data_IF_424625396721
#
_entry.id   IF_424625396721
#
_cell.length_a   1.000
_cell.length_b   1.000
_cell.length_c   1.000
_cell.angle_alpha   90.00
_cell.angle_beta   90.00
_cell.angle_gamma   90.00
#
_symmetry.space_group_name_H-M   'P 1'
#
loop_
_entity.id
_entity.type
_entity.pdbx_description
1 polymer ?
#
# COMPACT_ATOMS: atom_id res chain seq x y z
N UNK A 1 9.51 25.71 -14.60
CA UNK A 1 10.33 25.54 -13.94
C UNK A 1 11.57 25.26 -15.26
N UNK A 2 12.57 25.57 -14.98
CA UNK A 2 13.75 25.28 -16.34
C UNK A 2 13.55 23.98 -16.81
N UNK A 3 13.03 23.78 -18.13
CA UNK A 3 13.47 22.34 -19.44
C UNK A 3 14.97 22.52 -19.13
N UNK A 4 15.86 22.93 -19.25
CA UNK A 4 17.27 23.14 -19.55
C UNK A 4 18.20 22.45 -18.47
N UNK A 5 17.73 21.80 -17.31
CA UNK A 5 18.58 21.03 -16.21
C UNK A 5 19.49 19.68 -16.61
N UNK A 6 20.39 20.06 -17.04
CA UNK A 6 21.28 18.70 -17.51
C UNK A 6 21.00 17.10 -17.19
N UNK A 7 20.73 17.24 -16.07
CA UNK A 7 20.82 16.23 -14.90
C UNK A 7 19.24 15.64 -15.31
N UNK A 8 18.22 16.46 -15.10
CA UNK A 8 16.42 15.84 -15.50
C UNK A 8 16.70 15.68 -16.89
N UNK A 9 17.15 16.50 -18.03
CA UNK A 9 17.90 15.69 -19.28
C UNK A 9 18.41 14.52 -19.68
N UNK A 10 19.34 13.98 -19.05
CA UNK A 10 19.83 13.38 -19.15
C UNK A 10 18.74 11.39 -18.42
N UNK A 11 18.05 12.54 -17.57
CA UNK A 11 17.31 11.22 -17.08
C UNK A 11 16.33 10.64 -18.03
N UNK A 12 15.68 11.95 -18.76
CA UNK A 12 14.60 11.71 -19.73
C UNK A 12 15.33 10.98 -20.76
N UNK A 13 16.81 11.07 -21.54
CA UNK A 13 17.10 10.68 -22.91
C UNK A 13 17.91 9.39 -22.79
N UNK A 14 17.85 8.56 -20.84
CA UNK A 14 18.21 7.67 -20.91
C UNK A 14 16.72 6.76 -20.78
N UNK A 15 16.14 7.35 -20.16
CA UNK A 15 14.53 6.50 -20.23
C UNK A 15 14.05 6.13 -21.86
N UNK A 16 14.04 7.15 -22.67
CA UNK A 16 13.86 7.19 -24.42
C UNK A 16 14.61 5.96 -24.64
N UNK A 17 15.97 5.80 -24.55
CA UNK A 17 16.59 4.99 -24.98
C UNK A 17 16.41 3.56 -24.76
N UNK A 18 15.81 3.56 -23.08
CA UNK A 18 15.58 2.25 -22.58
C UNK A 18 14.51 1.56 -23.38
N UNK A 19 13.20 2.86 -23.40
CA UNK A 19 11.88 2.36 -24.17
C UNK A 19 12.21 1.72 -25.99
N UNK A 20 12.97 2.49 -26.43
CA UNK A 20 13.39 1.74 -28.24
C UNK A 20 14.24 0.77 -27.95
N UNK A 21 14.60 -0.05 -26.50
CA UNK A 21 15.30 -0.91 -26.73
C UNK A 21 14.21 -1.74 -26.40
N UNK A 22 13.17 -1.80 -25.26
CA UNK A 22 12.39 -2.87 -24.81
C UNK A 22 11.20 -3.14 -26.18
N UNK A 23 10.97 -2.30 -27.05
CA UNK A 23 10.41 -2.37 -28.16
C UNK A 23 10.81 -2.95 -28.97
N UNK A 24 11.75 -3.21 -29.07
CA UNK A 24 12.80 -4.58 -30.16
C UNK A 24 13.06 -5.60 -29.27
N UNK A 25 12.63 -6.16 -28.73
CA UNK A 25 12.51 -7.55 -28.04
C UNK A 25 11.25 -8.27 -28.19
N UNK A 26 11.42 -8.80 -29.17
CA UNK A 26 10.38 -9.80 -30.15
C UNK A 26 9.91 -10.87 -29.18
N UNK A 27 8.56 -11.31 -28.73
CA UNK A 27 7.97 -12.13 -28.01
C UNK A 27 8.25 -13.95 -28.30
N UNK A 28 9.02 -14.27 -29.49
CA UNK A 28 9.46 -15.13 -29.68
C UNK A 28 10.56 -16.03 -29.34
N UNK A 29 11.35 -15.48 -28.67
CA UNK A 29 12.69 -16.07 -27.88
C UNK A 29 13.10 -15.86 -26.33
N UNK A 30 11.39 -16.43 -25.51
CA UNK A 30 11.49 -16.79 -24.20
C UNK A 30 11.24 -18.19 -24.49
N UNK A 31 12.65 -19.44 -24.64
CA UNK A 31 11.90 -20.37 -24.07
C UNK A 31 12.23 -20.67 -22.59
N UNK A 32 11.14 -21.24 -22.20
CA UNK A 32 10.93 -21.52 -20.96
C UNK A 32 11.87 -21.22 -20.45
N UNK A 33 12.13 -20.89 -19.47
CA UNK A 33 13.31 -20.59 -18.33
C UNK A 33 12.51 -22.06 -17.14
N UNK A 34 13.28 -23.33 -16.57
CA UNK A 34 12.97 -24.09 -15.89
C UNK A 34 12.91 -23.32 -14.61
N UNK A 35 11.23 -23.44 -14.13
CA UNK A 35 11.11 -23.66 -12.53
C UNK A 35 12.58 -24.24 -11.93
N UNK A 36 13.69 -23.21 -11.39
CA UNK A 36 14.42 -24.00 -10.02
C UNK A 36 14.77 -22.88 -9.16
N UNK A 37 14.06 -23.53 -7.74
CA UNK A 37 15.18 -23.74 -6.88
C UNK A 37 14.12 -22.13 -5.69
N UNK A 38 14.68 -22.56 -4.86
CA UNK A 38 14.12 -21.50 -3.21
C UNK A 38 15.45 -20.60 -3.38
N UNK A 39 15.38 -19.14 -3.08
CA UNK A 39 16.21 -18.11 -3.11
C UNK A 39 17.34 -18.60 -2.14
N UNK A 40 17.19 -19.35 -1.18
CA UNK A 40 18.45 -19.82 -0.65
C UNK A 40 19.55 -20.76 -1.53
N UNK A 41 19.01 -21.53 -2.38
CA UNK A 41 20.07 -22.27 -3.29
C UNK A 41 20.67 -21.18 -4.46
N UNK A 42 19.66 -19.91 -4.96
CA UNK A 42 20.22 -19.23 -5.92
C UNK A 42 21.45 -18.16 -5.40
N UNK A 43 21.48 -17.90 -3.59
CA UNK A 43 21.98 -17.33 -2.89
C UNK A 43 23.94 -17.93 -2.83
N UNK A 44 23.70 -19.07 -2.86
CA UNK A 44 24.54 -20.35 -2.63
C UNK A 44 25.07 -21.10 -4.25
N UNK A 45 24.76 -20.62 -5.63
CA UNK A 45 25.00 -21.05 -6.49
C UNK A 45 25.92 -19.77 -6.97
N UNK A 46 27.25 -20.75 -7.16
CA UNK A 46 28.22 -19.37 -7.70
C UNK A 46 28.37 -18.81 -9.10
N UNK A 47 26.76 -18.34 -9.51
CA UNK A 47 25.91 -17.89 -10.79
C UNK A 47 25.20 -16.45 -10.13
N UNK A 48 25.46 -16.56 -8.96
CA UNK A 48 24.52 -14.98 -8.48
C UNK A 48 25.28 -14.03 -8.40
N UNK A 49 25.64 -13.16 -9.22
CA UNK A 49 26.31 -11.71 -9.28
C UNK A 49 25.63 -10.44 -8.37
N UNK A 50 25.93 -10.18 -7.82
CA UNK A 50 25.57 -9.21 -7.12
C UNK A 50 24.71 -8.05 -7.91
N UNK A 51 24.21 -7.32 -7.90
CA UNK A 51 23.21 -6.47 -9.08
C UNK A 51 23.71 -5.28 -8.63
N UNK A 52 24.90 -4.91 -7.33
CA UNK A 52 25.16 -3.81 -6.98
C UNK A 52 26.50 -3.08 -8.40
N UNK A 53 26.37 -2.02 -8.60
CA UNK A 53 27.15 -1.59 -9.83
C UNK A 53 28.03 -0.70 -9.59
N UNK A 54 28.43 -0.44 -7.78
CA UNK A 54 29.24 0.22 -7.43
C UNK A 54 28.69 2.04 -7.09
N UNK A 55 29.24 2.99 -5.97
CA UNK A 55 29.01 4.21 -6.26
C UNK A 55 29.07 4.87 -7.66
N UNK A 56 28.54 6.20 -7.46
CA UNK A 56 28.99 7.08 -8.75
C UNK A 56 30.37 8.04 -8.21
N UNK A 57 30.79 7.73 -9.52
CA UNK A 57 32.47 8.16 -9.48
C UNK A 57 32.94 9.58 -10.09
N UNK A 58 33.23 10.27 -8.70
CA UNK A 58 33.80 11.48 -8.66
C UNK A 58 32.21 12.74 -7.84
N UNK A 59 32.25 13.77 -8.16
CA UNK A 59 31.01 14.71 -7.34
C UNK A 59 29.76 14.56 -8.18
N UNK A 60 29.86 13.85 -9.23
CA UNK A 60 28.22 13.59 -10.38
C UNK A 60 27.34 12.97 -9.62
N UNK A 61 26.53 13.79 -9.71
CA UNK A 61 25.01 12.97 -9.34
C UNK A 61 24.25 11.83 -9.57
N UNK A 62 24.26 11.79 -10.94
CA UNK A 62 24.18 10.40 -11.67
C UNK A 62 25.37 10.03 -12.75
N UNK A 63 25.20 8.78 -13.25
CA UNK A 63 26.08 8.46 -14.39
C UNK A 63 25.37 7.01 -15.41
N UNK A 64 25.44 7.01 -16.26
CA UNK A 64 25.15 5.58 -16.88
C UNK A 64 25.93 4.84 -17.24
N UNK A 65 25.75 3.16 -16.68
CA UNK A 65 27.09 2.54 -16.65
C UNK A 65 26.15 1.21 -17.65
N UNK A 66 27.26 0.79 -18.67
CA UNK A 66 26.75 -0.85 -19.64
C UNK A 66 27.68 -1.93 -18.75
N UNK A 67 26.80 -2.60 -17.84
CA UNK A 67 27.56 -3.28 -17.02
C UNK A 67 27.05 -4.48 -17.62
N UNK A 68 27.40 -5.67 -18.15
CA UNK A 68 27.15 -6.82 -19.02
C UNK A 68 26.25 -6.89 -20.49
N UNK A 69 26.15 -5.47 -21.07
CA UNK A 69 25.53 -5.63 -22.25
C UNK A 69 24.10 -4.89 -21.59
N UNK A 70 23.64 -4.76 -20.13
CA UNK A 70 22.55 -3.84 -19.54
C UNK A 70 22.81 -2.61 -19.28
N UNK A 71 22.04 -1.50 -19.76
CA UNK A 71 22.35 -0.15 -19.49
C UNK A 71 21.80 0.40 -18.36
N UNK A 72 22.43 0.67 -17.54
CA UNK A 72 21.75 1.35 -16.20
C UNK A 72 22.13 2.46 -15.80
N UNK A 73 21.06 3.60 -14.87
CA UNK A 73 21.13 4.69 -14.22
C UNK A 73 22.30 4.20 -13.11
N UNK A 74 22.70 5.19 -12.58
CA UNK A 74 23.38 4.67 -11.04
C UNK A 74 23.17 6.27 -11.11
N UNK A 75 22.60 6.66 -9.61
CA UNK A 75 22.27 7.81 -9.05
C UNK A 75 22.73 7.95 -7.58
N UNK A 76 23.98 9.49 -7.05
CA UNK A 76 24.31 9.17 -5.86
C UNK A 76 23.19 10.02 -5.08
N UNK A 77 22.32 9.56 -4.11
CA UNK A 77 21.73 10.41 -3.61
C UNK A 77 21.85 11.19 -2.58
N UNK A 78 23.06 11.60 -1.78
CA UNK A 78 23.75 12.01 -1.23
C UNK A 78 24.27 13.39 -1.93
N UNK A 79 24.13 13.52 -3.17
CA UNK A 79 25.01 14.53 -3.84
C UNK A 79 23.69 15.56 -4.25
N UNK A 80 22.78 14.91 -4.78
CA UNK A 80 21.31 15.79 -5.23
C UNK A 80 20.67 16.35 -3.80
N UNK A 81 20.17 17.26 -3.92
CA UNK A 81 19.86 18.48 -3.10
C UNK A 81 18.34 17.80 -3.41
N UNK A 82 17.80 18.90 -2.19
CA UNK A 82 16.51 18.44 -1.99
C UNK A 82 15.51 18.74 -3.12
N UNK A 83 15.13 19.86 -3.55
CA UNK A 83 14.27 20.45 -4.75
C UNK A 83 14.57 19.36 -5.89
N UNK A 84 16.31 19.12 -6.32
CA UNK A 84 16.19 18.17 -7.44
C UNK A 84 15.34 16.74 -7.09
N UNK A 85 15.76 16.25 -5.88
CA UNK A 85 15.15 15.20 -5.60
C UNK A 85 13.64 15.02 -5.58
N UNK A 86 13.04 15.93 -5.03
CA UNK A 86 11.78 15.93 -5.57
C UNK A 86 11.31 15.71 -6.97
N UNK A 87 11.92 16.94 -7.28
CA UNK A 87 11.71 16.96 -9.38
C UNK A 87 11.87 15.77 -9.97
N UNK A 88 13.20 14.97 -9.46
CA UNK A 88 13.34 13.60 -9.73
C UNK A 88 11.98 12.83 -9.74
N UNK A 89 11.60 12.75 -8.24
CA UNK A 89 10.54 11.60 -7.20
C UNK A 89 9.74 11.92 -9.06
N UNK A 90 9.26 12.96 -8.98
CA UNK A 90 8.39 13.53 -9.37
C UNK A 90 7.95 12.97 -11.26
N UNK A 91 9.21 13.22 -11.61
CA UNK A 91 9.67 12.53 -12.77
C UNK A 91 9.56 10.86 -12.92
N UNK A 92 10.37 10.41 -11.70
CA UNK A 92 10.35 9.01 -11.80
C UNK A 92 9.15 8.31 -11.54
N UNK A 93 8.31 9.44 -11.06
CA UNK A 93 6.35 8.57 -10.81
C UNK A 93 5.68 8.81 -12.19
N UNK A 94 5.92 10.06 -13.05
CA UNK A 94 5.42 10.26 -14.61
C UNK A 94 6.18 9.00 -15.74
N UNK A 95 7.38 8.29 -14.93
CA UNK A 95 7.86 7.50 -15.99
C UNK A 95 7.68 6.33 -15.62
N UNK A 96 7.34 6.15 -14.36
CA UNK A 96 6.84 4.80 -13.62
C UNK A 96 5.33 4.22 -14.14
N UNK A 97 4.39 5.75 -14.18
CA UNK A 97 3.20 5.80 -15.07
C UNK A 97 2.91 5.07 -16.38
N UNK A 98 3.96 6.00 -17.21
CA UNK A 98 4.31 5.48 -18.59
C UNK A 98 4.98 3.99 -18.86
N UNK A 99 5.81 3.27 -18.04
CA UNK A 99 6.39 2.19 -17.95
C UNK A 99 5.57 1.03 -17.65
N UNK A 100 4.54 1.60 -17.49
CA UNK A 100 3.63 -0.04 -16.79
C UNK A 100 4.19 -0.37 -15.28
N UNK A 101 4.04 0.77 -14.70
CA UNK A 101 4.15 -0.13 -12.93
C UNK A 101 2.97 -0.88 -12.77
N UNK A 102 3.55 -2.31 -12.64
CA UNK A 102 3.35 -3.20 -12.88
C UNK A 102 3.29 -4.27 -14.35
N UNK A 103 3.91 -5.48 -14.50
CA UNK A 103 3.14 -6.52 -15.41
C UNK A 103 1.69 -6.69 -14.95
N UNK A 104 0.91 -6.31 -15.70
CA UNK A 104 -0.57 -6.92 -15.24
C UNK A 104 -0.72 -7.28 -16.23
N UNK A 105 -0.84 -8.74 -16.16
CA UNK A 105 -1.44 -9.82 -17.03
C UNK A 105 -2.76 -10.11 -16.88
N UNK A 106 -3.61 -9.63 -15.68
CA UNK A 106 -4.95 -9.38 -15.83
C UNK A 106 -5.53 -8.11 -15.71
N UNK A 107 -4.60 -6.68 -15.92
CA UNK A 107 -4.48 -5.42 -16.06
C UNK A 107 -6.24 -4.57 -15.93
N UNK A 108 -6.85 -5.25 -16.76
CA UNK A 108 -7.76 -4.54 -18.01
C UNK A 108 -8.82 -3.95 -16.59
N UNK A 109 -9.50 -4.79 -15.71
CA UNK A 109 -10.20 -4.21 -15.02
C UNK A 109 -10.00 -3.11 -13.87
N UNK A 110 -8.60 -3.05 -13.39
CA UNK A 110 -7.94 -2.06 -12.45
C UNK A 110 -7.67 -0.42 -13.52
N UNK A 111 -7.05 -0.96 -14.55
CA UNK A 111 -6.55 -0.20 -15.21
C UNK A 111 -7.55 0.71 -15.76
N UNK A 112 -9.15 0.30 -16.47
CA UNK A 112 -9.64 0.58 -16.85
C UNK A 112 -10.72 1.35 -15.67
N UNK A 113 -10.91 0.45 -14.70
CA UNK A 113 -11.79 1.24 -13.48
C UNK A 113 -11.15 2.74 -12.70
N UNK A 114 -9.48 2.99 -12.99
CA UNK A 114 -9.23 3.77 -12.18
C UNK A 114 -9.18 5.00 -13.60
N UNK A 115 -9.23 4.69 -14.79
CA UNK A 115 -9.12 4.96 -16.18
C UNK A 115 -10.15 6.14 -16.54
N UNK A 116 -11.32 5.73 -15.94
CA UNK A 116 -12.38 7.11 -15.40
C UNK A 116 -11.86 7.97 -14.78
N UNK A 117 -12.10 9.57 -15.09
CA UNK A 117 -11.43 10.21 -14.88
C UNK A 117 -12.13 11.21 -13.50
N UNK A 118 -13.36 10.03 -13.18
CA UNK A 118 -13.89 10.11 -11.23
C UNK A 118 -13.03 9.28 -10.61
N UNK A 119 -12.43 8.31 -10.77
CA UNK A 119 -11.57 7.25 -10.51
C UNK A 119 -10.62 7.51 -9.98
N UNK A 120 -9.07 8.21 -10.94
CA UNK A 120 -8.20 8.70 -11.01
C UNK A 120 -8.29 10.07 -10.21
N UNK A 121 -9.35 10.62 -10.17
CA UNK A 121 -9.64 12.43 -9.19
C UNK A 121 -9.63 11.81 -8.06
N UNK A 122 -10.59 11.14 -7.50
CA UNK A 122 -10.44 10.34 -6.37
C UNK A 122 -9.54 10.03 -5.29
N UNK A 123 -8.49 9.14 -6.38
CA UNK A 123 -7.28 8.58 -6.01
C UNK A 123 -6.21 9.30 -5.56
N UNK A 124 -6.44 10.39 -6.97
CA UNK A 124 -5.14 11.79 -6.39
C UNK A 124 -5.56 12.51 -5.25
N UNK A 125 -7.01 12.65 -5.05
CA UNK A 125 -7.37 13.67 -3.57
C UNK A 125 -6.87 13.03 -2.63
N UNK A 126 -7.32 11.43 -2.62
CA UNK A 126 -6.92 11.04 -1.39
C UNK A 126 -5.79 10.84 -0.97
N UNK A 127 -4.71 10.55 -2.18
CA UNK A 127 -3.12 10.62 -1.78
C UNK A 127 -2.51 11.80 -1.80
N UNK A 128 -3.32 12.90 -2.23
CA UNK A 128 -3.05 14.23 -2.44
C UNK A 128 -3.31 14.86 -0.84
N UNK A 129 -4.02 14.37 -0.23
CA UNK A 129 -4.14 14.15 1.75
C UNK A 129 -3.41 14.27 2.24
N UNK A 130 -2.70 12.56 2.24
CA UNK A 130 -1.21 11.99 2.66
C UNK A 130 0.02 12.36 2.64
N UNK A 131 -0.23 13.45 1.73
CA UNK A 131 1.14 13.90 0.63
C UNK A 131 1.87 14.31 1.63
N UNK A 132 3.31 14.04 2.37
CA UNK A 132 3.98 15.15 3.41
C UNK A 132 3.34 14.55 5.23
N UNK A 133 2.18 13.85 5.03
CA UNK A 133 1.83 13.84 6.35
C UNK A 133 1.70 12.35 7.06
N UNK A 134 2.31 11.51 5.95
CA UNK A 134 2.13 10.23 6.19
C UNK A 134 4.20 9.52 5.63
N UNK A 135 4.70 8.48 6.28
CA UNK A 135 5.72 8.59 5.52
C UNK A 135 5.75 7.75 3.94
N UNK A 136 6.32 8.70 3.56
CA UNK A 136 6.50 8.45 1.86
C UNK A 136 6.19 7.16 1.14
N UNK A 137 6.81 5.71 1.62
CA UNK A 137 6.71 4.55 1.78
C UNK A 137 5.57 3.86 1.53
N UNK A 138 4.30 4.42 2.36
CA UNK A 138 3.45 3.99 2.36
C UNK A 138 2.37 4.86 1.25
N UNK A 139 2.70 5.57 0.50
CA UNK A 139 2.51 6.34 -1.24
C UNK A 139 1.50 5.30 -1.74
N UNK A 140 2.73 4.08 -2.48
CA UNK A 140 2.42 3.34 -3.26
C UNK A 140 1.23 2.46 -2.42
N UNK A 141 1.15 2.12 -1.56
CA UNK A 141 0.60 1.50 -0.89
C UNK A 141 -0.93 1.73 -0.89
N UNK A 142 -0.88 3.16 -0.46
CA UNK A 142 -2.01 3.75 -0.66
C UNK A 142 -3.17 4.11 -2.27
N UNK A 143 -2.02 4.36 -3.35
CA UNK A 143 -2.83 4.40 -4.88
C UNK A 143 -3.02 3.24 -4.78
N UNK A 144 -1.95 2.13 -4.77
CA UNK A 144 -2.77 0.46 -4.97
C UNK A 144 -3.60 -0.20 -4.29
N UNK A 145 -3.98 0.64 -3.30
CA UNK A 145 -5.40 -0.02 -2.23
C UNK A 145 -6.43 0.58 -2.88
N UNK A 146 -5.90 1.68 -2.98
CA UNK A 146 -7.66 2.98 -3.55
C UNK A 146 -7.84 2.31 -4.54
N UNK A 147 -6.54 1.94 -5.87
CA UNK A 147 -7.19 1.54 -7.42
C UNK A 147 -7.57 0.29 -7.12
N UNK A 148 -7.79 -0.53 -6.51
CA UNK A 148 -8.02 -1.89 -6.12
C UNK A 148 -9.52 -2.09 -5.39
N UNK A 149 -9.84 -0.94 -4.64
CA UNK A 149 -11.38 -0.76 -4.42
C UNK A 149 -11.99 -0.37 -5.00
N UNK A 150 -11.72 0.82 -6.16
CA UNK A 150 -12.13 1.24 -6.84
C UNK A 150 -12.66 0.56 -8.67
N UNK A 151 -11.68 -0.76 -8.76
CA UNK A 151 -11.98 -1.47 -9.39
C UNK A 151 -12.48 -3.06 -8.98
N UNK A 152 -12.58 -2.84 -7.31
CA UNK A 152 -14.03 -3.80 -6.78
C UNK A 152 -15.45 -3.45 -7.09
N UNK A 153 -15.43 -2.18 -6.56
CA UNK A 153 -16.64 -1.22 -6.87
C UNK A 153 -17.22 -0.98 -7.97
N UNK A 154 -16.61 -0.93 -9.08
CA UNK A 154 -17.03 -0.97 -10.34
C UNK A 154 -17.42 -2.37 -11.41
N UNK A 155 -16.41 -3.44 -10.66
CA UNK A 155 -16.36 -4.51 -11.16
C UNK A 155 -16.64 -5.59 -9.95
N UNK A 156 -17.53 -6.48 -9.52
CA UNK A 156 -17.02 -6.95 -8.30
C UNK A 156 -16.13 -8.00 -8.74
N UNK A 157 -15.29 -8.38 -7.99
CA UNK A 157 -14.20 -9.32 -7.71
C UNK A 157 -14.44 -10.41 -7.04
N UNK A 158 -14.11 -11.55 -7.08
CA UNK A 158 -13.69 -13.00 -6.17
C UNK A 158 -12.73 -12.16 -5.30
N UNK A 159 -13.41 -12.89 -4.33
CA UNK A 159 -12.54 -12.59 -3.03
C UNK A 159 -10.98 -12.85 -2.85
N UNK A 160 -11.21 -14.50 -3.19
CA UNK A 160 -9.91 -14.71 -3.76
C UNK A 160 -8.78 -13.86 -4.57
N UNK A 161 -9.41 -13.35 -5.83
CA UNK A 161 -8.75 -12.47 -6.87
C UNK A 161 -8.32 -11.32 -6.33
N UNK A 162 -9.02 -10.61 -5.18
CA UNK A 162 -8.75 -9.70 -4.47
C UNK A 162 -7.97 -9.40 -3.45
N UNK A 163 -7.99 -11.17 -2.62
CA UNK A 163 -5.97 -11.31 -1.78
C UNK A 163 -4.73 -11.54 -2.06
N UNK A 164 -5.37 -12.31 -3.52
CA UNK A 164 -4.01 -12.65 -4.23
C UNK A 164 -3.40 -11.16 -4.71
N UNK A 165 -4.39 -10.02 -5.47
CA UNK A 165 -4.01 -8.60 -5.64
C UNK A 165 -3.22 -8.14 -4.73
N UNK A 166 -3.89 -8.26 -3.49
CA UNK A 166 -3.39 -7.33 -1.96
C UNK A 166 -2.26 -8.10 -1.79
N UNK A 167 -1.74 -9.54 -1.66
CA UNK A 167 -0.77 -10.14 -1.66
C UNK A 167 0.54 -9.74 -2.86
N UNK A 168 0.30 -9.71 -3.85
CA UNK A 168 1.09 -9.12 -4.77
C UNK A 168 1.37 -7.77 -4.85
N UNK A 169 1.13 -6.80 -4.46
CA UNK A 169 1.48 -5.53 -4.10
C UNK A 169 2.39 -5.49 -2.70
N UNK A 170 1.98 -6.07 -1.64
CA UNK A 170 2.87 -6.53 -0.71
C UNK A 170 4.15 -7.29 -1.29
N UNK A 171 3.87 -8.03 -1.69
CA UNK A 171 5.28 -8.91 -2.49
C UNK A 171 5.90 -7.76 -2.95
N UNK A 172 5.69 -6.89 -3.71
CA UNK A 172 6.11 -5.52 -4.71
C UNK A 172 6.92 -4.83 -4.12
N UNK A 173 6.38 -4.39 -2.45
CA UNK A 173 6.24 -3.79 -1.90
C UNK A 173 7.70 -4.09 -1.14
N UNK A 174 7.40 -5.12 -0.79
CA UNK A 174 8.90 -5.90 0.03
C UNK A 174 9.83 -6.00 -0.53
N UNK A 175 9.71 -6.48 -1.87
CA UNK A 175 11.24 -6.13 -3.01
C UNK A 175 11.32 -4.95 -3.05
N UNK A 176 11.29 -3.55 -2.44
CA UNK A 176 11.64 -2.82 -2.49
C UNK A 176 12.43 -1.92 -1.40
N UNK A 177 12.13 -2.72 -0.28
CA UNK A 177 13.00 -3.24 0.96
C UNK A 177 11.99 -3.00 2.43
N UNK A 178 10.42 -2.65 2.42
CA UNK A 178 9.27 -2.29 2.90
C UNK A 178 8.80 -3.46 3.62
N UNK A 179 8.41 -3.69 4.53
CA UNK A 179 7.51 -4.22 5.52
C UNK A 179 5.99 -4.97 4.54
N UNK A 180 6.02 -6.02 4.24
CA UNK A 180 4.79 -6.76 3.82
C UNK A 180 3.79 -6.44 4.35
N UNK A 181 3.40 -7.18 5.53
CA UNK A 181 2.71 -6.27 6.79
C UNK A 181 2.20 -4.69 6.13
N UNK A 182 2.74 -4.01 6.04
CA UNK A 182 2.31 -2.21 5.84
C UNK A 182 1.77 -2.36 4.86
N UNK A 183 1.77 -2.79 3.72
CA UNK A 183 1.30 -2.89 1.99
C UNK A 183 -0.11 -3.34 2.18
N UNK A 184 -0.37 -4.89 2.94
CA UNK A 184 -1.23 -5.90 3.36
C UNK A 184 -2.41 -4.90 4.00
N UNK A 185 -1.89 -4.48 4.80
CA UNK A 185 -2.93 -3.67 6.28
C UNK A 185 -3.17 -2.27 5.30
N UNK A 186 -2.58 -1.36 4.49
CA UNK A 186 -3.12 -0.56 4.16
C UNK A 186 -4.08 -0.84 2.84
N UNK A 187 -3.54 -1.88 1.97
CA UNK A 187 -4.76 -2.37 1.19
C UNK A 187 -5.70 -2.53 1.70
N UNK A 188 -5.96 -3.36 3.03
CA UNK A 188 -7.06 -3.65 3.22
C UNK A 188 -8.07 -2.39 4.56
N UNK A 189 -7.38 -1.63 4.34
CA UNK A 189 -7.73 -0.16 5.12
C UNK A 189 -8.26 0.39 4.42
N UNK A 190 -7.62 0.54 3.17
CA UNK A 190 -8.51 1.36 1.55
C UNK A 190 -9.89 0.58 1.26
N UNK A 191 -9.96 -0.88 1.23
CA UNK A 191 -11.21 -1.18 0.94
C UNK A 191 -11.88 -1.37 1.65
N UNK A 192 -11.77 -0.99 3.40
CA UNK A 192 -12.51 -0.80 4.13
C UNK A 192 -13.12 0.53 4.47
N UNK A 193 -12.23 1.67 3.33
CA UNK A 193 -12.66 3.11 3.49
C UNK A 193 -12.39 3.11 4.83
N UNK A 194 -11.09 3.44 5.53
CA UNK A 194 -10.62 4.12 6.03
C UNK A 194 -9.97 5.69 6.09
N UNK A 195 -9.56 5.50 4.76
CA UNK A 195 -8.81 7.02 4.20
C UNK A 195 -9.39 7.27 3.39
N UNK A 196 -10.91 7.15 3.34
CA UNK A 196 -11.93 8.61 3.14
C UNK A 196 -12.03 9.32 3.53
N UNK A 197 -12.52 10.57 2.63
CA UNK A 197 -12.45 11.76 3.20
C UNK A 197 -14.03 11.19 4.75
N UNK A 198 -13.22 12.37 5.72
CA UNK A 198 -14.05 12.22 6.74
C UNK A 198 -13.82 11.18 7.79
N UNK A 199 -13.16 10.01 7.43
CA UNK A 199 -13.14 8.92 8.21
C UNK A 199 -12.38 8.79 9.08
N UNK A 200 -11.62 7.81 9.85
CA UNK A 200 -10.58 7.67 10.84
C UNK A 200 -9.54 8.47 11.08
N UNK A 201 -8.37 7.97 9.99
CA UNK A 201 -7.24 8.46 9.23
C UNK A 201 -7.44 10.51 9.35
N UNK A 202 -8.35 11.06 8.13
CA UNK A 202 -8.81 12.53 7.97
C UNK A 202 -8.83 13.00 9.12
N UNK A 203 -9.88 12.13 10.07
CA UNK A 203 -10.70 13.17 11.27
C UNK A 203 -9.62 13.09 12.53
N UNK A 204 -8.82 11.60 12.60
CA UNK A 204 -7.90 12.06 13.35
C UNK A 204 -6.77 12.96 13.06
N UNK A 205 -6.60 13.00 11.90
CA UNK A 205 -5.47 14.53 11.35
C UNK A 205 -6.48 15.58 12.12
N UNK A 206 -7.49 16.17 11.67
CA UNK A 206 -8.51 16.93 11.77
C UNK A 206 -8.35 17.52 13.33
N UNK A 207 -8.84 16.56 14.47
CA UNK A 207 -9.31 16.16 15.42
C UNK A 207 -7.92 17.04 16.40
N UNK A 208 -7.02 15.74 16.10
CA UNK A 208 -5.51 15.96 16.48
C UNK A 208 -4.77 17.13 16.33
N UNK A 209 -4.28 17.58 14.81
CA UNK A 209 -3.45 18.01 14.01
C UNK A 209 -3.61 19.44 14.31
N UNK A 210 -4.82 19.70 13.60
CA UNK A 210 -5.47 20.75 13.68
C UNK A 210 -6.54 21.52 14.80
N UNK A 211 -6.92 20.91 15.23
CA UNK A 211 -7.23 20.96 16.77
C UNK A 211 -6.58 20.72 18.14
N UNK A 212 -5.84 19.55 18.25
CA UNK A 212 -5.88 19.13 19.58
C UNK A 212 -3.98 19.07 19.66
N UNK A 213 -3.69 19.66 18.90
CA UNK A 213 -2.00 20.76 18.94
C UNK A 213 -0.77 19.16 18.72
N UNK A 214 -1.29 17.88 18.15
CA UNK A 214 -0.21 17.36 17.77
C UNK A 214 0.38 17.54 16.07
N UNK A 215 1.70 17.51 15.98
CA UNK A 215 2.23 17.75 15.00
C UNK A 215 2.17 16.61 13.83
N UNK A 216 2.42 17.04 12.71
CA UNK A 216 2.52 16.41 11.70
C UNK A 216 3.45 14.81 11.92
N UNK A 217 4.41 15.05 12.76
CA UNK A 217 5.28 14.16 13.27
C UNK A 217 4.62 12.89 14.23
N UNK A 218 3.56 13.10 15.03
CA UNK A 218 2.98 12.88 15.81
C UNK A 218 1.88 12.00 15.26
N UNK A 219 1.28 12.71 14.52
CA UNK A 219 -0.14 12.08 13.51
C UNK A 219 0.71 10.86 12.45
N UNK A 220 1.95 11.15 11.98
CA UNK A 220 2.88 10.28 11.19
C UNK A 220 3.10 8.65 11.68
N UNK A 221 3.66 8.91 13.48
CA UNK A 221 3.45 7.99 14.49
C UNK A 221 2.48 7.42 14.97
N UNK A 222 1.31 7.78 14.67
CA UNK A 222 -0.12 7.19 14.92
C UNK A 222 -0.08 6.81 13.66
N UNK A 223 -0.62 7.21 12.83
CA UNK A 223 -0.64 6.10 11.59
C UNK A 223 0.15 5.10 11.25
N UNK A 224 1.41 5.24 11.28
CA UNK A 224 2.08 4.14 11.54
C UNK A 224 1.60 2.74 12.29
N UNK A 225 1.59 3.02 14.06
CA UNK A 225 0.84 2.56 14.75
C UNK A 225 -0.27 1.75 14.37
N UNK A 226 -1.24 2.67 13.92
CA UNK A 226 -2.43 2.14 13.49
C UNK A 226 -2.25 1.09 12.21
N UNK A 227 -1.58 1.59 11.18
CA UNK A 227 -1.42 0.41 9.97
C UNK A 227 -0.69 -0.61 9.99
N UNK A 228 0.70 -0.60 10.83
CA UNK A 228 1.32 -1.88 11.14
C UNK A 228 1.73 -2.49 11.86
N UNK A 229 2.14 -1.56 13.51
CA UNK A 229 2.14 -2.00 14.80
C UNK A 229 0.92 -2.59 15.54
N UNK A 230 -0.03 -2.25 15.76
CA UNK A 230 -1.28 -2.12 16.62
C UNK A 230 -2.51 -1.74 15.84
N UNK A 231 -3.21 -2.84 14.60
CA UNK A 231 -4.20 -2.43 13.89
C UNK A 231 -5.34 -2.35 15.12
N UNK A 232 -6.04 -1.33 14.62
CA UNK A 232 -7.20 -1.52 15.89
C UNK A 232 -8.50 -2.18 15.05
N UNK A 233 -8.29 -2.50 13.91
CA UNK A 233 -9.45 -3.57 13.35
C UNK A 233 -9.08 -5.09 13.31
N UNK A 234 -10.18 -6.00 13.67
CA UNK A 234 -9.88 -7.39 12.95
C UNK A 234 -10.59 -7.70 11.75
N UNK A 235 -10.10 -7.81 11.40
CA UNK A 235 -10.53 -8.19 9.52
C UNK A 235 -10.50 -9.95 9.50
N UNK A 236 -11.61 -10.40 9.61
CA UNK A 236 -12.22 -11.59 9.71
C UNK A 236 -11.35 -12.30 8.42
N UNK A 237 -10.97 -13.71 8.43
CA UNK A 237 -10.31 -13.95 7.55
C UNK A 237 -10.65 -15.33 7.31
N UNK A 238 -10.49 -16.09 5.83
CA UNK A 238 -11.36 -17.44 5.90
C UNK A 238 -11.43 -18.28 6.79
N UNK A 239 -12.48 -18.83 6.87
CA UNK A 239 -12.21 -19.86 8.15
C UNK A 239 -11.91 -20.08 9.30
N UNK A 240 -11.95 -18.42 9.62
CA UNK A 240 -12.11 -17.67 11.10
C UNK A 240 -13.46 -17.65 11.59
N UNK A 241 -13.06 -18.03 13.19
CA UNK A 241 -14.59 -18.20 13.68
C UNK A 241 -14.92 -17.15 14.36
N UNK A 242 -16.02 -17.09 14.87
CA UNK A 242 -16.78 -15.57 15.64
C UNK A 242 -15.87 -15.69 17.12
N UNK A 243 -15.44 -16.54 17.59
CA UNK A 243 -14.88 -16.59 18.60
C UNK A 243 -13.39 -16.14 18.27
N UNK A 244 -12.70 -17.00 17.71
CA UNK A 244 -11.40 -15.96 17.11
C UNK A 244 -11.55 -14.33 16.92
N UNK A 245 -12.87 -13.65 16.03
CA UNK A 245 -12.74 -12.86 15.84
C UNK A 245 -13.16 -12.00 17.34
N UNK A 246 -13.96 -12.46 17.78
CA UNK A 246 -14.08 -12.04 19.45
C UNK A 246 -13.11 -12.09 20.30
N UNK A 247 -12.21 -12.96 20.09
CA UNK A 247 -10.64 -12.84 21.07
C UNK A 247 -9.70 -12.23 20.42
N UNK A 248 -9.43 -11.69 19.09
CA UNK A 248 -9.18 -10.32 18.91
C UNK A 248 -9.12 -9.37 19.00
N UNK A 249 -10.28 -9.30 18.99
CA UNK A 249 -11.22 -7.87 19.64
C UNK A 249 -10.85 -7.38 20.91
N UNK A 250 -11.22 -8.86 22.12
CA UNK A 250 -10.86 -8.08 23.47
C UNK A 250 -9.39 -8.00 23.58
N UNK A 251 -8.25 -8.87 23.13
CA UNK A 251 -7.04 -8.77 22.96
C UNK A 251 -6.79 -7.09 22.54
N UNK A 252 -7.30 -6.57 21.38
CA UNK A 252 -6.56 -5.60 21.45
C UNK A 252 -7.63 -4.03 22.42
N UNK A 253 -8.70 -4.98 22.52
CA UNK A 253 -9.59 -3.67 23.45
C UNK A 253 -8.42 -3.30 24.65
N UNK A 254 -7.80 -4.52 25.18
CA UNK A 254 -7.27 -4.67 26.31
C UNK A 254 -5.73 -3.50 26.47
N UNK A 255 -5.06 -3.45 25.26
CA UNK A 255 -4.07 -2.49 24.70
C UNK A 255 -4.53 -1.44 24.19
N UNK A 256 -5.71 -0.84 24.47
CA UNK A 256 -6.17 0.25 23.27
C UNK A 256 -6.10 1.90 24.00
N UNK A 257 -5.77 1.83 25.54
CA UNK A 257 -4.96 2.88 26.09
C UNK A 257 -3.90 2.89 25.68
N UNK A 258 -3.29 2.10 24.82
CA UNK A 258 -1.76 2.06 24.93
C UNK A 258 -2.02 3.20 23.53
N UNK A 259 -2.63 2.75 22.50
CA UNK A 259 -2.47 3.74 21.71
C UNK A 259 -1.96 5.49 21.64
N UNK A 260 -1.19 5.51 20.83
CA UNK A 260 -0.79 6.94 20.36
C UNK A 260 -2.49 8.23 20.39
N UNK A 261 -3.19 7.06 19.04
CA UNK A 261 -4.66 7.33 18.52
C UNK A 261 -5.53 7.32 19.58
N UNK A 262 -6.37 8.15 19.67
CA UNK A 262 -7.37 8.02 20.91
C UNK A 262 -8.42 7.15 20.40
N UNK A 263 -8.44 6.31 20.55
CA UNK A 263 -9.29 5.24 19.51
C UNK A 263 -10.93 5.10 20.68
N UNK A 264 -11.70 5.35 20.24
CA UNK A 264 -13.15 4.85 21.32
C UNK A 264 -13.64 3.58 20.74
N UNK A 265 -13.23 3.16 19.70
CA UNK A 265 -13.97 1.52 19.11
C UNK A 265 -12.87 0.94 18.09
N UNK A 266 -13.02 -0.46 18.40
CA UNK A 266 -12.39 -1.58 17.36
C UNK A 266 -13.65 -1.95 16.71
N UNK A 267 -13.05 -2.09 15.37
CA UNK A 267 -14.13 -2.55 14.44
C UNK A 267 -14.13 -4.06 14.15
N UNK A 268 -14.85 -5.15 14.00
CA UNK A 268 -14.47 -6.04 13.83
C UNK A 268 -15.50 -6.05 11.60
N UNK A 269 -14.54 -6.40 11.33
CA UNK A 269 -14.58 -6.39 9.67
C UNK A 269 -14.88 -7.61 8.98
N UNK A 270 -15.74 -8.16 7.74
CA UNK A 270 -15.14 -8.77 6.78
C UNK A 270 -16.39 -8.71 5.78
N UNK A 271 -16.06 -9.53 4.71
CA UNK A 271 -16.31 -9.55 3.29
C UNK A 271 -16.79 -10.47 3.02
N UNK A 272 -17.68 -10.95 2.04
CA UNK A 272 -18.81 -12.07 1.91
C UNK A 272 -19.89 -12.78 3.09
N UNK A 273 -20.12 -13.89 2.69
CA UNK A 273 -20.99 -14.60 3.30
C UNK A 273 -20.53 -15.09 3.88
N UNK A 274 -20.01 -15.77 4.49
CA UNK A 274 -18.83 -16.31 6.03
C UNK A 274 -18.48 -15.41 6.39
N UNK A 275 -18.13 -14.24 6.10
CA UNK A 275 -17.71 -13.11 7.11
C UNK A 275 -18.59 -12.92 7.64
N UNK A 276 -19.81 -12.47 6.72
CA UNK A 276 -20.80 -11.61 7.50
C UNK A 276 -21.23 -12.40 8.63
N UNK A 277 -21.69 -13.94 8.19
CA UNK A 277 -22.30 -14.68 9.23
C UNK A 277 -21.01 -14.65 10.50
N UNK A 278 -20.32 -14.44 10.60
CA UNK A 278 -18.76 -14.74 11.38
C UNK A 278 -19.08 -13.32 11.89
N UNK A 279 -19.09 -12.38 11.37
CA UNK A 279 -20.02 -10.72 12.78
C UNK A 279 -20.85 -10.82 13.29
N UNK A 280 -22.12 -11.46 12.66
CA UNK A 280 -23.34 -11.40 12.90
C UNK A 280 -22.94 -12.47 14.06
N UNK A 281 -22.53 -13.65 14.26
CA UNK A 281 -22.68 -14.15 15.49
C UNK A 281 -21.80 -13.77 16.55
N UNK A 282 -20.35 -13.00 15.98
CA UNK A 282 -19.66 -12.10 17.20
C UNK A 282 -20.47 -11.31 17.87
N UNK A 283 -21.49 -10.46 17.44
CA UNK A 283 -22.42 -9.58 17.88
C UNK A 283 -23.16 -10.38 18.66
N UNK A 284 -23.58 -11.48 18.42
CA UNK A 284 -24.46 -11.97 19.23
C UNK A 284 -23.75 -12.80 20.54
N UNK A 285 -22.93 -12.78 20.49
CA UNK A 285 -22.03 -13.27 21.59
C UNK A 285 -21.58 -11.93 22.69
N UNK A 286 -21.14 -10.84 22.03
CA UNK A 286 -21.13 -9.62 22.75
C UNK A 286 -21.91 -9.40 23.52
N UNK A 287 -23.43 -9.29 22.95
CA UNK A 287 -24.87 -9.29 22.92
C UNK A 287 -25.19 -10.14 24.62
N UNK A 288 -25.08 -11.78 24.37
CA UNK A 288 -25.11 -12.68 25.39
C UNK A 288 -24.44 -12.97 26.63
N UNK A 289 -22.74 -12.09 26.49
CA UNK A 289 -22.20 -12.38 27.17
C UNK A 289 -21.79 -10.75 28.19
N UNK A 290 -21.78 -9.97 27.09
CA UNK A 290 -21.19 -8.18 28.02
C UNK A 290 -21.94 -7.17 27.44
N UNK A 291 -23.80 -7.33 28.32
CA UNK A 291 -24.55 -6.39 27.41
C UNK A 291 -24.35 -5.18 28.19
N UNK A 292 -23.58 -4.97 28.71
CA UNK A 292 -22.78 -3.53 28.66
C UNK A 292 -22.34 -2.86 27.43
N UNK A 293 -21.64 -3.93 26.65
CA UNK A 293 -20.59 -3.49 25.84
C UNK A 293 -21.83 -2.51 24.55
N UNK A 294 -21.48 -1.38 24.22
CA UNK A 294 -22.47 -0.88 23.22
C UNK A 294 -21.65 -1.38 21.89
N UNK A 295 -22.80 -2.14 20.88
CA UNK A 295 -22.05 -2.56 19.52
C UNK A 295 -22.60 -1.54 18.34
N UNK A 296 -22.51 -1.33 17.45
CA UNK A 296 -23.26 -1.35 16.31
C UNK A 296 -23.05 -2.13 14.85
N UNK A 297 -23.77 -2.81 14.22
CA UNK A 297 -23.71 -3.27 12.92
C UNK A 297 -23.88 -2.41 12.00
N UNK A 298 -23.31 -2.70 10.87
CA UNK A 298 -22.77 -1.54 10.05
C UNK A 298 -22.60 -2.10 8.67
N UNK A 299 -23.10 -2.20 7.50
CA UNK A 299 -22.58 -2.22 6.27
C UNK A 299 -22.02 -1.60 5.71
N UNK A 300 -20.71 -1.25 5.38
CA UNK A 300 -20.16 -0.28 4.57
C UNK A 300 -18.95 -0.92 3.77
N UNK A 301 -19.21 0.02 2.30
CA UNK A 301 -18.07 -0.45 0.96
C UNK A 301 -18.52 -2.49 0.94
N UNK A 302 -19.43 -2.84 0.63
CA UNK A 302 -19.86 -4.11 1.04
C UNK A 302 -19.25 -5.43 1.94
N UNK A 303 -18.87 -4.58 2.84
CA UNK A 303 -17.98 -5.22 3.96
C UNK A 303 -19.32 -5.40 5.12
N UNK A 304 -19.41 -5.78 6.19
CA UNK A 304 -19.98 -6.38 7.12
C UNK A 304 -19.04 -5.91 8.27
N UNK A 305 -19.12 -4.83 9.26
CA UNK A 305 -18.80 -4.37 10.06
C UNK A 305 -19.43 -4.21 11.35
N UNK A 306 -18.55 -4.76 12.46
CA UNK A 306 -19.70 -4.40 13.71
C UNK A 306 -18.65 -3.78 14.72
N UNK A 307 -18.43 -2.32 14.96
CA UNK A 307 -18.25 -1.34 15.73
C UNK A 307 -18.44 -2.04 17.17
N UNK A 308 -17.54 -2.09 17.86
CA UNK A 308 -17.59 -2.43 19.38
C UNK A 308 -17.32 -0.65 19.83
N UNK A 309 -17.71 -0.19 21.23
CA UNK A 309 -17.12 0.68 21.65
C UNK A 309 -16.13 0.60 23.16
N UNK A 310 -14.94 1.09 23.21
CA UNK A 310 -14.30 0.65 24.41
C UNK A 310 -14.43 1.31 25.83
N UNK A 311 -15.23 2.41 26.08
CA UNK A 311 -15.87 2.80 26.82
C UNK A 311 -16.74 1.94 27.77
N UNK A 312 -17.27 0.99 27.13
CA UNK A 312 -18.61 0.20 27.73
C UNK A 312 -18.06 -1.41 27.79
N UNK A 313 -16.67 -1.94 27.21
CA UNK A 313 -16.12 -2.69 27.48
C UNK A 313 -15.38 -3.53 28.85
#
# INVERSE_FOLDING_TARGET
MQEDDPFLKLLKDSFATAKDGAAKLNRSQTDSLPCRGSLAELIHSDEYESPYAGPVEGDAEAEIREVKGVVRLVIDPASIDYEKRVAMSDSMDSVLEEAQGFPLAPASGIAEAVKGKEGKEFVDEIVSFYRGKVPPRFRQPLIQGMALRIAEDNNPMEQWEVRKRKREAAKAHEKRGYSRPEAYNTASLCSSGYFDPDRLFQRLYQDQVEFGGWSDGDYANAFEELVVDKPFVVFVKSGMSYKEAYHAMIGKSLDIDEYIAPLNYIDIRGKGQQAEETVEKAAEYINQHHNSVKIKPEHENGQSNLRVWYETL
#
